data_IF_388708656707
#
_entry.id   IF_388708656707
#
_cell.length_a   1.000
_cell.length_b   1.000
_cell.length_c   1.000
_cell.angle_alpha   90.00
_cell.angle_beta   90.00
_cell.angle_gamma   90.00
#
_symmetry.space_group_name_H-M   'P 1'
#
loop_
_entity.id
_entity.type
_entity.pdbx_description
1 polymer ?
#
# COMPACT_ATOMS: atom_id res chain seq x y z
N UNK A 1 -1.14 28.68 -2.38
CA UNK A 1 -0.20 27.68 -1.83
C UNK A 1 -1.14 26.26 -1.13
N UNK A 2 -0.55 25.21 -1.88
CA UNK A 2 -1.13 23.61 -1.77
C UNK A 2 -1.27 23.48 -0.28
N UNK A 3 -0.11 23.08 0.56
CA UNK A 3 0.00 22.50 1.59
C UNK A 3 0.63 24.02 2.40
N UNK A 4 0.34 24.43 3.45
CA UNK A 4 0.58 25.83 4.00
C UNK A 4 1.88 25.59 5.24
N UNK A 5 1.74 23.85 6.15
CA UNK A 5 2.81 23.74 7.01
C UNK A 5 3.83 22.94 6.30
N UNK A 6 3.98 22.43 4.91
CA UNK A 6 4.75 21.26 4.62
C UNK A 6 4.44 19.68 5.32
N UNK A 7 2.91 19.89 5.87
CA UNK A 7 2.54 18.62 6.72
C UNK A 7 2.29 17.32 5.66
N UNK A 8 2.91 16.48 5.79
CA UNK A 8 1.79 14.74 5.17
C UNK A 8 1.10 14.42 5.38
N UNK A 9 -0.33 14.49 4.36
CA UNK A 9 -1.85 14.48 4.86
C UNK A 9 -1.99 13.07 3.83
N UNK A 10 -3.15 12.51 4.71
CA UNK A 10 -4.04 10.96 3.99
C UNK A 10 -4.82 11.49 4.28
N UNK A 11 -6.28 11.26 3.41
CA UNK A 11 -7.48 10.95 4.22
C UNK A 11 -8.09 9.60 4.87
N UNK A 12 -9.10 10.03 5.27
CA UNK A 12 -9.67 8.89 6.03
C UNK A 12 -10.21 7.65 5.21
N UNK A 13 -10.46 7.52 4.09
CA UNK A 13 -10.93 7.38 2.96
C UNK A 13 -10.32 5.86 3.01
N UNK A 14 -11.16 4.73 2.74
CA UNK A 14 -10.58 3.61 2.73
C UNK A 14 -9.86 3.49 1.43
N UNK A 15 -10.42 3.97 0.20
CA UNK A 15 -9.09 3.81 -1.00
C UNK A 15 -9.00 5.23 -0.77
N UNK A 16 -7.77 5.55 -0.06
CA UNK A 16 -7.23 6.35 0.54
C UNK A 16 -6.20 7.18 -0.20
N UNK A 17 -6.68 8.99 -0.53
CA UNK A 17 -5.56 9.95 -1.13
C UNK A 17 -4.67 10.13 -0.04
N UNK A 18 -2.71 10.08 -0.74
CA UNK A 18 -1.91 10.74 0.20
C UNK A 18 -1.53 11.71 -0.45
N UNK A 19 -0.91 13.24 0.08
CA UNK A 19 -0.10 13.95 -0.22
C UNK A 19 0.91 14.37 0.85
N UNK A 20 1.86 14.97 -0.25
CA UNK A 20 3.03 16.04 0.64
C UNK A 20 3.90 16.80 -0.59
N UNK A 21 4.50 17.90 0.11
CA UNK A 21 5.50 18.34 -0.77
C UNK A 21 6.67 17.89 -0.71
N UNK A 22 7.68 17.29 -1.59
CA UNK A 22 8.93 16.82 -1.75
C UNK A 22 9.97 17.88 -1.21
N UNK A 23 11.29 17.47 -0.85
CA UNK A 23 12.06 18.75 -0.19
C UNK A 23 12.84 19.78 -1.63
N UNK A 24 12.59 19.23 -3.06
CA UNK A 24 12.74 19.75 -3.77
C UNK A 24 11.60 20.81 -4.32
N UNK A 25 9.98 20.78 -3.65
CA UNK A 25 8.97 21.25 -3.85
C UNK A 25 8.07 21.12 -4.91
N UNK A 26 8.06 19.45 -5.39
CA UNK A 26 7.20 19.26 -6.19
C UNK A 26 6.01 18.71 -4.94
N UNK A 27 5.00 18.35 -5.94
CA UNK A 27 4.24 17.74 -5.12
C UNK A 27 4.03 16.27 -5.35
N UNK A 28 4.16 15.71 -4.27
CA UNK A 28 3.83 14.39 -4.22
C UNK A 28 2.43 13.45 -4.05
N UNK A 29 1.91 13.13 -5.25
CA UNK A 29 0.30 12.40 -4.74
C UNK A 29 0.48 11.42 -5.36
N UNK A 30 -0.52 10.63 -4.18
CA UNK A 30 -0.56 8.88 -4.53
C UNK A 30 -1.50 8.36 -3.96
N UNK A 31 -2.16 7.22 -3.90
CA UNK A 31 -3.42 7.09 -3.67
C UNK A 31 -4.02 5.86 -4.11
N UNK A 32 -4.62 5.08 -4.27
CA UNK A 32 -5.74 3.80 -4.96
C UNK A 32 -4.37 2.68 -5.44
N UNK A 33 -4.96 1.72 -4.50
CA UNK A 33 -4.62 0.54 -5.18
C UNK A 33 -5.66 -0.09 -6.39
N UNK A 34 -5.31 -0.87 -7.30
CA UNK A 34 -6.05 -1.74 -7.93
C UNK A 34 -6.27 -3.27 -7.69
N UNK A 35 -7.11 -3.75 -6.85
CA UNK A 35 -7.33 -5.07 -6.52
C UNK A 35 -7.93 -6.09 -7.60
N UNK A 36 -7.98 -5.19 -9.22
CA UNK A 36 -8.72 -6.49 -9.66
C UNK A 36 -7.23 -7.48 -10.14
N UNK A 37 -6.10 -6.97 -10.20
CA UNK A 37 -5.12 -7.35 -10.64
C UNK A 37 -4.62 -6.96 -12.26
N UNK A 38 -5.40 -6.32 -12.45
CA UNK A 38 -5.36 -6.01 -13.87
C UNK A 38 -4.12 -4.27 -13.99
N UNK A 39 -3.33 -4.06 -14.66
CA UNK A 39 -2.69 -2.96 -14.79
C UNK A 39 -3.93 -2.19 -15.37
N UNK A 40 -4.00 -0.73 -14.92
CA UNK A 40 -5.11 0.19 -15.36
C UNK A 40 -4.38 0.78 -16.57
N UNK A 41 -5.24 0.50 -17.58
CA UNK A 41 -4.88 1.49 -18.77
C UNK A 41 -4.56 3.09 -18.71
N UNK A 42 -4.98 3.61 -17.35
CA UNK A 42 -4.68 4.70 -17.18
C UNK A 42 -4.33 5.38 -15.73
N UNK A 43 -3.38 4.45 -15.00
CA UNK A 43 -3.40 4.85 -13.46
C UNK A 43 -3.04 6.74 -13.62
N UNK A 44 -2.39 7.21 -13.96
CA UNK A 44 -1.88 8.60 -14.22
C UNK A 44 -2.96 9.46 -14.35
N UNK A 45 -4.22 9.41 -15.44
CA UNK A 45 -4.99 10.34 -15.23
C UNK A 45 -6.07 9.81 -14.22
N UNK A 46 -6.42 8.69 -13.96
CA UNK A 46 -7.02 8.49 -12.68
C UNK A 46 -6.76 9.05 -11.37
N UNK A 47 -5.64 9.13 -10.85
CA UNK A 47 -4.76 9.69 -9.84
C UNK A 47 -4.90 11.43 -9.94
N UNK A 48 -4.79 12.09 -11.33
CA UNK A 48 -5.06 13.53 -11.47
C UNK A 48 -6.36 13.74 -11.83
N UNK A 49 -7.38 13.43 -11.77
CA UNK A 49 -8.81 13.39 -11.73
C UNK A 49 -9.03 13.63 -9.91
N UNK A 50 -8.81 12.84 -9.16
CA UNK A 50 -8.69 12.98 -8.06
C UNK A 50 -7.56 14.33 -7.12
N UNK A 51 -6.33 14.15 -7.73
CA UNK A 51 -5.76 15.44 -7.53
C UNK A 51 -6.40 16.50 -7.86
N UNK A 52 -6.75 16.52 -8.27
CA UNK A 52 -7.61 18.15 -9.25
C UNK A 52 -9.03 18.18 -8.53
N UNK A 53 -9.47 17.42 -7.65
CA UNK A 53 -10.78 17.51 -6.42
C UNK A 53 -10.07 17.45 -5.31
N UNK A 54 -8.82 17.80 -4.69
CA UNK A 54 -8.08 18.42 -3.43
C UNK A 54 -7.96 19.80 -4.31
N UNK A 55 -6.68 19.91 -5.11
CA UNK A 55 -6.44 21.25 -5.26
C UNK A 55 -6.35 21.24 -6.96
N UNK A 56 -7.82 22.06 -7.41
CA UNK A 56 -8.62 22.93 -8.41
C UNK A 56 -7.97 23.25 -8.88
N UNK A 57 -6.88 23.84 -8.41
CA UNK A 57 -5.62 25.16 -8.96
C UNK A 57 -4.18 24.21 -9.89
N UNK A 58 -4.33 23.10 -9.83
CA UNK A 58 -3.63 22.13 -10.47
C UNK A 58 -3.99 21.89 -12.26
N UNK A 59 -5.16 22.42 -12.57
CA UNK A 59 -6.03 22.35 -13.73
C UNK A 59 -4.76 22.26 -14.90
N UNK A 60 -4.11 23.42 -15.02
CA UNK A 60 -3.43 23.48 -15.84
C UNK A 60 -1.64 22.98 -15.93
N UNK A 61 -1.47 22.65 -14.87
CA UNK A 61 -0.30 22.21 -14.39
C UNK A 61 0.17 20.62 -15.12
N UNK A 62 1.18 20.44 -15.25
CA UNK A 62 1.73 19.21 -16.41
C UNK A 62 2.73 18.29 -15.15
N UNK A 63 1.62 16.76 -15.49
CA UNK A 63 2.45 15.82 -14.67
C UNK A 63 3.76 15.49 -14.51
N UNK A 64 5.17 15.87 -13.69
CA UNK A 64 6.32 15.37 -14.75
C UNK A 64 6.47 13.87 -14.86
N UNK A 65 6.09 13.45 -13.86
CA UNK A 65 6.14 12.28 -13.53
C UNK A 65 5.15 11.31 -13.12
N UNK A 66 4.54 9.99 -13.49
CA UNK A 66 3.71 9.05 -12.90
C UNK A 66 4.56 7.90 -13.14
N UNK A 67 4.27 6.82 -11.83
CA UNK A 67 4.63 5.56 -11.60
C UNK A 67 3.45 4.69 -10.64
N UNK A 68 4.06 3.38 -11.11
CA UNK A 68 2.79 2.42 -10.19
C UNK A 68 3.78 1.28 -9.64
N UNK A 69 3.06 0.46 -9.29
CA UNK A 69 3.81 -1.21 -9.12
C UNK A 69 2.72 -1.75 -8.47
N UNK A 70 3.09 -3.30 -8.01
CA UNK A 70 2.41 -3.95 -7.78
C UNK A 70 2.41 -4.07 -6.20
N UNK A 71 1.54 -4.06 -4.95
CA UNK A 71 2.02 -4.14 -3.63
C UNK A 71 0.76 -5.46 -3.11
N UNK A 72 1.47 -6.47 -2.86
CA UNK A 72 1.49 -7.62 -1.72
C UNK A 72 0.61 -7.30 -0.74
N UNK A 73 -0.39 -7.80 -0.51
CA UNK A 73 -1.61 -8.23 0.50
C UNK A 73 -2.40 -8.76 0.70
N UNK A 74 -1.95 -9.24 2.26
CA UNK A 74 -3.00 -10.08 2.67
C UNK A 74 -3.79 -10.15 3.48
N UNK A 75 -5.12 -11.34 3.61
CA UNK A 75 -5.92 -11.16 4.25
C UNK A 75 -5.81 -10.41 5.53
N UNK A 76 -5.39 -10.13 6.75
CA UNK A 76 -5.51 -9.07 7.68
C UNK A 76 -4.74 -8.19 7.13
N UNK A 77 -3.80 -8.14 6.53
CA UNK A 77 -3.71 -6.64 6.21
C UNK A 77 -2.10 -6.12 7.16
N UNK A 78 -1.81 -7.51 7.83
CA UNK A 78 -0.29 -7.33 8.89
C UNK A 78 1.11 -8.07 7.87
N UNK A 79 1.86 -7.62 8.13
CA UNK A 79 2.87 -7.97 7.65
C UNK A 79 3.16 -9.62 7.70
N UNK A 80 3.72 -10.14 6.89
CA UNK A 80 3.81 -11.99 6.74
C UNK A 80 5.40 -12.47 6.80
N UNK A 81 5.65 -12.57 8.05
CA UNK A 81 6.74 -12.99 8.35
C UNK A 81 7.08 -14.37 8.40
N UNK A 82 8.19 -14.96 7.88
CA UNK A 82 8.30 -16.77 8.27
C UNK A 82 9.35 -17.09 7.85
N UNK A 83 9.26 -18.60 8.04
CA UNK A 83 10.61 -19.26 7.23
C UNK A 83 10.05 -20.36 6.13
N UNK A 84 10.53 -21.01 5.41
CA UNK A 84 10.29 -22.04 4.21
C UNK A 84 11.44 -23.13 5.09
N UNK A 85 12.28 -23.16 5.44
CA UNK A 85 13.04 -23.57 5.76
C UNK A 85 14.65 -23.04 6.77
N UNK A 86 15.18 -24.07 7.99
CA UNK A 86 16.02 -23.71 8.92
C UNK A 86 16.57 -22.20 8.51
N UNK A 87 16.82 -22.26 6.86
CA UNK A 87 18.18 -21.07 6.92
C UNK A 87 17.18 -20.37 5.29
N UNK A 88 15.95 -20.54 5.41
CA UNK A 88 15.01 -19.91 4.26
C UNK A 88 13.95 -18.92 4.66
N UNK A 89 14.18 -17.73 4.84
CA UNK A 89 13.28 -16.55 5.63
C UNK A 89 12.79 -16.16 4.36
N UNK A 90 11.32 -15.54 4.57
CA UNK A 90 10.64 -14.71 3.97
C UNK A 90 9.72 -13.68 4.60
N UNK A 91 10.10 -12.54 3.52
CA UNK A 91 9.34 -11.15 4.42
C UNK A 91 8.37 -10.54 3.27
N UNK A 92 6.98 -10.56 3.55
CA UNK A 92 5.82 -10.33 2.45
C UNK A 92 4.76 -9.65 2.93
N UNK A 93 3.85 -9.40 2.31
CA UNK A 93 2.58 -9.13 2.61
C UNK A 93 2.10 -7.43 3.42
N UNK A 94 3.05 -6.94 3.03
CA UNK A 94 3.47 -5.47 3.93
C UNK A 94 1.96 -4.81 3.60
N UNK A 95 1.27 -4.95 2.56
CA UNK A 95 0.04 -4.03 2.74
C UNK A 95 -0.26 -3.12 2.91
N UNK A 96 0.69 -1.97 2.07
CA UNK A 96 1.03 -1.04 2.37
C UNK A 96 1.65 -0.18 3.28
N UNK A 97 1.96 -0.97 4.19
CA UNK A 97 3.01 -0.33 5.73
C UNK A 97 4.49 -0.52 5.32
N UNK A 98 4.54 -0.79 3.99
CA UNK A 98 6.48 -1.29 3.20
C UNK A 98 7.03 -0.24 3.76
N UNK A 99 7.05 1.05 3.57
CA UNK A 99 7.66 2.29 3.80
C UNK A 99 8.26 2.41 5.08
N UNK A 100 7.55 1.75 6.12
CA UNK A 100 7.65 2.27 7.22
C UNK A 100 7.87 0.74 8.50
N UNK A 101 7.70 -0.79 7.67
CA UNK A 101 7.59 -1.67 7.91
C UNK A 101 8.88 -2.74 7.72
N UNK A 102 9.49 -2.08 6.27
CA UNK A 102 10.66 -2.87 5.87
C UNK A 102 11.78 -2.59 6.27
N UNK A 103 12.45 -1.40 7.14
CA UNK A 103 13.38 -1.09 7.68
C UNK A 103 13.53 -1.96 8.59
N UNK A 104 12.43 -1.78 9.62
CA UNK A 104 12.48 -2.91 10.72
C UNK A 104 12.69 -4.16 10.08
N UNK A 105 12.07 -4.99 9.09
CA UNK A 105 11.87 -6.01 9.23
C UNK A 105 13.12 -6.79 8.14
N UNK A 106 13.99 -5.84 7.71
CA UNK A 106 15.60 -5.88 7.64
C UNK A 106 16.20 -6.15 9.16
N UNK A 107 16.22 -5.54 9.84
CA UNK A 107 16.82 -5.66 11.16
C UNK A 107 16.34 -6.75 11.58
N UNK A 108 15.10 -7.35 11.92
CA UNK A 108 14.33 -8.52 12.46
C UNK A 108 15.12 -9.76 11.43
N UNK A 109 15.13 -9.82 10.72
CA UNK A 109 15.68 -10.82 9.92
C UNK A 109 17.30 -11.44 9.68
N UNK A 110 18.16 -9.94 10.26
CA UNK A 110 19.28 -10.13 9.98
C UNK A 110 19.65 -10.52 11.31
N UNK A 111 18.97 -10.20 12.47
CA UNK A 111 19.02 -10.53 13.90
C UNK A 111 18.74 -12.00 13.83
N UNK A 112 17.77 -12.60 13.39
CA UNK A 112 17.17 -14.37 13.21
C UNK A 112 18.02 -14.94 12.29
N UNK A 113 18.90 -14.18 11.74
CA UNK A 113 19.57 -14.89 10.86
C UNK A 113 21.27 -15.07 11.83
N UNK A 114 21.52 -14.20 12.43
CA UNK A 114 22.40 -14.24 13.60
C UNK A 114 22.71 -15.14 14.85
N UNK A 115 21.43 -15.58 14.94
CA UNK A 115 20.87 -16.60 16.32
C UNK A 115 20.18 -16.03 16.91
N UNK A 116 19.71 -14.31 16.81
CA UNK A 116 18.64 -13.77 17.54
C UNK A 116 17.26 -13.74 17.31
N UNK A 117 16.02 -14.38 17.31
CA UNK A 117 14.72 -14.76 16.62
C UNK A 117 14.11 -14.33 17.72
N UNK A 118 13.93 -13.80 18.74
CA UNK A 118 12.73 -13.44 19.38
C UNK A 118 12.11 -11.92 19.14
N UNK A 119 12.28 -11.28 18.29
CA UNK A 119 11.74 -9.93 17.69
C UNK A 119 11.16 -10.62 16.25
N UNK A 120 12.22 -11.41 15.32
CA UNK A 120 11.82 -11.97 14.42
C UNK A 120 10.14 -13.25 14.63
N UNK A 121 10.24 -14.17 15.73
CA UNK A 121 9.15 -14.74 16.05
C UNK A 121 7.98 -13.61 16.57
N UNK A 122 8.29 -12.96 16.76
CA UNK A 122 6.57 -12.37 17.43
C UNK A 122 5.81 -11.97 16.23
N UNK A 123 6.44 -11.94 14.99
CA UNK A 123 6.10 -11.42 14.14
C UNK A 123 5.65 -12.24 12.87
N UNK A 124 6.50 -13.55 12.44
CA UNK A 124 6.27 -14.71 12.57
C UNK A 124 5.07 -15.42 13.14
N UNK A 125 4.62 -15.33 14.17
CA UNK A 125 3.41 -15.87 15.12
C UNK A 125 2.06 -15.08 15.00
N UNK A 126 1.80 -14.12 13.48
CA UNK A 126 0.57 -13.63 13.43
C UNK A 126 -0.04 -14.63 12.42
N UNK A 127 -1.45 -14.93 12.49
CA UNK A 127 -1.64 -16.02 11.76
C UNK A 127 -2.23 -15.52 10.54
N UNK A 128 -1.70 -15.98 9.06
CA UNK A 128 -2.24 -15.59 7.98
C UNK A 128 -3.53 -16.82 7.43
N UNK A 129 -4.45 -15.90 6.93
CA UNK A 129 -5.19 -17.49 6.17
C UNK A 129 -5.16 -16.99 5.07
N UNK A 130 -5.39 -18.24 4.33
CA UNK A 130 -5.68 -18.19 2.69
C UNK A 130 -6.69 -17.37 2.21
N UNK A 131 -7.02 -16.25 1.04
CA UNK A 131 -8.37 -15.72 0.67
C UNK A 131 -9.33 -17.50 0.42
N UNK A 132 -10.33 -17.03 0.67
CA UNK A 132 -11.55 -17.83 1.37
C UNK A 132 -11.68 -18.54 -0.43
N UNK A 133 -11.80 -19.20 -1.26
CA UNK A 133 -12.49 -19.81 -2.32
C UNK A 133 -11.12 -19.78 -3.20
N UNK A 134 -9.79 -19.78 -2.59
CA UNK A 134 -8.60 -20.30 -3.11
C UNK A 134 -8.04 -18.75 -4.57
N UNK A 135 -7.43 -19.65 -5.49
CA UNK A 135 -7.22 -18.58 -6.31
C UNK A 135 -8.60 -18.29 -7.49
N UNK A 136 -9.60 -19.24 -7.38
CA UNK A 136 -10.21 -18.97 -8.02
C UNK A 136 -11.34 -17.74 -7.53
N UNK A 137 -11.93 -17.64 -6.39
CA UNK A 137 -12.54 -16.44 -5.94
C UNK A 137 -11.60 -15.43 -5.23
N UNK A 138 -10.55 -15.30 -5.47
CA UNK A 138 -9.87 -13.99 -4.63
C UNK A 138 -9.87 -13.05 -5.45
N UNK A 139 -10.05 -13.18 -6.77
CA UNK A 139 -10.26 -11.93 -7.35
C UNK A 139 -11.33 -11.40 -7.29
N UNK A 140 -12.46 -11.84 -7.70
CA UNK A 140 -13.89 -11.70 -7.70
C UNK A 140 -14.16 -11.06 -6.01
N UNK A 141 -13.83 -11.94 -5.13
CA UNK A 141 -14.16 -11.42 -3.45
C UNK A 141 -13.50 -10.17 -3.26
N UNK A 142 -12.09 -9.66 -3.87
CA UNK A 142 -11.43 -8.73 -3.96
C UNK A 142 -12.01 -7.25 -4.36
N UNK A 143 -12.64 -7.67 -5.94
CA UNK A 143 -13.81 -6.75 -6.83
C UNK A 143 -14.75 -6.32 -5.92
N UNK A 144 -15.48 -7.74 -5.38
CA UNK A 144 -16.73 -7.29 -4.62
C UNK A 144 -16.48 -6.87 -3.42
N UNK A 145 -15.29 -6.64 -2.87
CA UNK A 145 -14.97 -5.97 -1.49
C UNK A 145 -14.89 -4.55 -2.08
N UNK A 146 -13.95 -4.08 -2.49
CA UNK A 146 -14.02 -2.44 -3.22
C UNK A 146 -15.04 -1.94 -3.59
N UNK A 147 -15.81 -3.06 -4.24
CA UNK A 147 -17.36 -1.96 -4.65
C UNK A 147 -17.37 -1.63 -3.61
N UNK A 148 -17.91 -2.47 -2.51
CA UNK A 148 -18.98 -1.89 -1.01
C UNK A 148 -17.84 -0.97 -0.38
N UNK A 149 -16.48 -1.13 -0.46
CA UNK A 149 -15.83 0.23 -0.11
C UNK A 149 -15.96 1.78 -0.70
N UNK A 150 -15.79 1.49 -1.70
CA UNK A 150 -16.61 2.50 -2.83
C UNK A 150 -17.60 2.72 -2.53
N UNK A 151 -18.62 2.56 -2.56
CA UNK A 151 -19.98 2.87 -2.00
C UNK A 151 -19.99 3.39 -0.76
N UNK A 152 -19.45 2.63 0.19
CA UNK A 152 -19.07 3.53 1.55
C UNK A 152 -18.46 4.71 1.85
N UNK A 153 -17.51 4.65 1.09
CA UNK A 153 -16.47 6.25 0.58
C UNK A 153 -17.94 7.08 0.01
N UNK A 154 -18.97 6.64 -0.52
CA UNK A 154 -19.28 7.50 -1.40
C UNK A 154 -20.62 7.96 -0.46
N UNK A 155 -21.12 7.79 0.85
CA UNK A 155 -21.69 7.76 1.82
C UNK A 155 -21.52 8.86 2.67
#
# INVERSE_FOLDING_TARGET
RLIANNAAVSDMNWVLDYFRRSADHRLLFGGRVNYSGLTSFDAPGATRARMLRVFPQLEGVRIEYAWGGDVDITLNRAPHFGRLAPNVYFLQGFSGHGMALTGIAGMLVAEAITGTAGRFDVFARIPHGNFPGGAALRRPALVLAMLYYRIRDLL
#
